data_IF_770592423836
#
_entry.id   IF_770592423836
#
_cell.length_a   1.000
_cell.length_b   1.000
_cell.length_c   1.000
_cell.angle_alpha   90.00
_cell.angle_beta   90.00
_cell.angle_gamma   90.00
#
_symmetry.space_group_name_H-M   'P 1'
#
loop_
_entity.id
_entity.type
_entity.pdbx_description
1 polymer ?
#
# COMPACT_ATOMS: atom_id res chain seq x y z
N UNK A 1 -11.07 9.22 10.24
CA UNK A 1 -9.95 8.80 11.04
C UNK A 1 -8.98 7.68 10.24
N UNK A 2 -9.28 6.81 9.79
CA UNK A 2 -8.53 6.31 8.87
C UNK A 2 -7.52 7.07 7.83
N UNK A 3 -7.91 7.65 7.57
CA UNK A 3 -6.86 8.36 6.48
C UNK A 3 -5.70 9.00 7.35
N UNK A 4 -5.93 9.42 8.67
CA UNK A 4 -5.03 9.86 9.33
C UNK A 4 -4.08 8.57 10.30
N UNK A 5 -4.72 7.71 10.42
CA UNK A 5 -3.94 6.17 10.78
C UNK A 5 -3.23 5.94 9.46
N UNK A 6 -3.62 5.76 8.27
CA UNK A 6 -2.53 5.02 6.95
C UNK A 6 -1.49 6.12 6.87
N UNK A 7 -1.74 7.81 7.53
CA UNK A 7 -0.50 8.24 7.16
C UNK A 7 0.28 8.39 8.48
N UNK A 8 -0.18 7.86 9.39
CA UNK A 8 0.56 7.53 10.74
C UNK A 8 1.65 6.16 10.36
N UNK A 9 0.96 5.60 9.64
CA UNK A 9 1.71 4.47 8.95
C UNK A 9 2.84 4.30 8.21
N UNK A 10 3.67 5.58 7.90
CA UNK A 10 5.01 5.74 7.54
C UNK A 10 5.87 6.07 8.65
N UNK A 11 5.42 5.89 9.58
CA UNK A 11 6.21 6.34 10.82
C UNK A 11 6.70 4.91 10.92
N UNK A 12 6.37 3.87 10.59
CA UNK A 12 6.28 2.38 10.98
C UNK A 12 6.98 1.56 10.08
N UNK A 13 8.51 0.31 10.44
CA UNK A 13 8.80 -0.13 9.03
C UNK A 13 7.86 -0.47 8.49
N UNK A 14 8.31 -1.17 7.21
CA UNK A 14 7.24 -2.41 6.28
C UNK A 14 8.36 -3.47 6.01
N UNK A 15 7.16 -4.57 5.83
CA UNK A 15 7.26 -6.00 5.95
C UNK A 15 7.22 -6.00 5.07
N UNK A 16 7.56 -6.51 3.38
CA UNK A 16 6.86 -7.23 2.60
C UNK A 16 7.87 -8.77 2.52
N UNK A 17 6.73 -9.51 1.89
CA UNK A 17 6.36 -10.85 1.38
C UNK A 17 6.38 -11.36 0.51
N UNK A 18 7.78 -11.36 -0.69
CA UNK A 18 7.81 -11.78 -2.03
C UNK A 18 7.93 -13.67 -2.56
N UNK A 19 6.59 -14.04 -3.05
CA UNK A 19 6.79 -15.38 -3.38
C UNK A 19 6.43 -15.23 -4.90
N UNK A 20 7.33 -16.25 -5.10
CA UNK A 20 6.99 -16.57 -7.45
C UNK A 20 7.42 -18.40 -7.69
N UNK A 21 6.61 -18.63 -8.00
CA UNK A 21 6.73 -19.91 -8.70
C UNK A 21 6.41 -19.45 -10.24
N UNK A 22 7.05 -20.46 -10.82
CA UNK A 22 7.36 -20.58 -12.34
C UNK A 22 7.88 -21.86 -13.28
N UNK A 23 7.06 -22.14 -14.20
CA UNK A 23 8.43 -22.99 -14.94
C UNK A 23 9.11 -22.72 -15.74
N UNK A 24 10.56 -22.90 -15.93
CA UNK A 24 11.54 -22.28 -16.85
C UNK A 24 11.27 -24.15 -18.11
N UNK A 25 11.36 -23.47 -19.44
CA UNK A 25 11.51 -23.92 -20.19
C UNK A 25 13.03 -23.59 -20.40
N UNK A 26 14.18 -24.34 -20.53
CA UNK A 26 15.46 -23.93 -20.93
C UNK A 26 16.01 -24.76 -21.60
N UNK A 27 15.74 -24.50 -23.32
CA UNK A 27 16.33 -24.98 -24.35
C UNK A 27 17.64 -24.57 -23.85
N UNK A 28 19.02 -24.86 -23.54
CA UNK A 28 20.41 -24.26 -24.18
C UNK A 28 21.05 -24.92 -25.25
N UNK A 29 21.98 -24.31 -25.52
CA UNK A 29 23.05 -25.19 -26.30
C UNK A 29 23.67 -26.10 -25.55
N UNK A 30 24.12 -25.76 -24.24
CA UNK A 30 24.96 -26.18 -23.79
C UNK A 30 24.37 -27.80 -22.99
N UNK A 31 22.97 -27.95 -22.58
CA UNK A 31 22.04 -29.50 -22.21
C UNK A 31 22.27 -30.21 -23.26
N UNK A 32 22.15 -29.58 -24.68
CA UNK A 32 22.12 -30.10 -25.95
C UNK A 32 23.18 -31.15 -26.33
N UNK A 33 25.03 -30.39 -25.66
CA UNK A 33 26.02 -30.64 -25.63
C UNK A 33 25.99 -32.49 -24.99
N UNK A 34 25.21 -32.82 -23.70
CA UNK A 34 25.30 -33.91 -23.26
C UNK A 34 24.57 -35.14 -24.17
N UNK A 35 24.37 -35.36 -24.82
CA UNK A 35 23.37 -35.84 -25.81
C UNK A 35 21.98 -36.44 -25.13
N UNK A 36 21.77 -35.56 -24.15
CA UNK A 36 19.82 -35.69 -23.61
C UNK A 36 18.78 -34.90 -24.42
N UNK A 37 18.69 -35.74 -25.38
CA UNK A 37 16.95 -34.55 -26.00
C UNK A 37 15.96 -34.53 -24.93
N UNK A 38 16.61 -34.02 -23.52
CA UNK A 38 15.87 -33.93 -22.84
C UNK A 38 15.43 -32.27 -22.24
N UNK A 39 13.86 -31.93 -22.57
CA UNK A 39 13.24 -31.23 -22.64
C UNK A 39 13.40 -31.03 -20.84
N UNK A 40 14.49 -30.43 -20.11
CA UNK A 40 14.42 -30.04 -18.40
C UNK A 40 12.99 -29.05 -18.11
N UNK A 41 11.74 -29.58 -18.00
CA UNK A 41 11.32 -28.71 -17.19
C UNK A 41 11.42 -28.38 -15.97
N UNK A 42 12.10 -26.66 -15.65
CA UNK A 42 12.74 -26.59 -14.34
C UNK A 42 11.73 -25.96 -13.67
N UNK A 43 11.35 -26.63 -12.35
CA UNK A 43 10.55 -25.19 -11.42
C UNK A 43 11.11 -24.32 -10.41
N UNK A 44 11.07 -23.37 -10.98
CA UNK A 44 11.27 -22.03 -10.05
C UNK A 44 10.28 -21.93 -9.01
N UNK A 45 10.91 -21.59 -8.01
CA UNK A 45 10.22 -21.14 -6.93
C UNK A 45 11.37 -20.17 -5.89
N UNK A 46 10.86 -19.04 -5.59
CA UNK A 46 11.34 -17.80 -5.23
C UNK A 46 10.54 -17.48 -3.54
N UNK A 47 11.06 -17.12 -2.95
CA UNK A 47 10.46 -16.39 -1.53
C UNK A 47 11.59 -15.69 -0.62
N UNK A 48 10.93 -14.21 -0.85
CA UNK A 48 11.71 -13.10 -0.28
C UNK A 48 10.96 -12.75 0.74
N UNK A 49 11.82 -12.21 1.78
CA UNK A 49 10.89 -11.58 2.39
C UNK A 49 11.91 -10.39 2.77
N UNK A 50 11.17 -8.63 2.76
CA UNK A 50 12.08 -7.71 3.19
C UNK A 50 11.29 -6.62 3.77
N UNK A 51 12.65 -6.69 5.03
CA UNK A 51 11.99 -5.40 6.19
C UNK A 51 12.86 -4.26 5.43
N UNK A 52 11.99 -3.02 5.61
CA UNK A 52 12.84 -1.60 5.34
C UNK A 52 11.89 -0.64 6.42
N UNK A 53 13.24 0.26 6.67
CA UNK A 53 13.12 0.96 8.19
C UNK A 53 12.91 2.44 7.42
N UNK A 54 12.62 3.17 7.18
CA UNK A 54 12.82 4.69 7.05
C UNK A 54 13.31 5.17 8.28
N UNK A 55 14.60 5.78 7.58
CA UNK A 55 15.67 6.51 8.80
C UNK A 55 15.24 8.42 8.56
N UNK A 56 15.54 8.29 8.04
CA UNK A 56 15.05 9.84 8.03
C UNK A 56 14.38 9.99 6.12
N UNK A 57 13.11 11.23 6.47
CA UNK A 57 11.88 11.27 5.48
C UNK A 57 12.06 12.54 5.18
N UNK A 58 12.91 13.51 5.83
CA UNK A 58 12.65 14.88 5.45
C UNK A 58 11.41 15.96 5.78
N UNK A 59 11.02 15.05 7.09
CA UNK A 59 9.48 15.62 7.76
C UNK A 59 8.43 15.31 7.29
N UNK A 60 8.55 14.44 6.34
CA UNK A 60 7.40 14.30 5.03
C UNK A 60 6.27 13.87 5.91
N UNK A 61 6.82 12.96 6.43
CA UNK A 61 5.07 11.82 6.80
C UNK A 61 4.15 13.02 8.43
N UNK A 62 5.44 13.83 9.06
CA UNK A 62 4.78 14.91 9.77
C UNK A 62 4.02 15.46 9.25
N UNK A 63 4.14 16.20 8.25
CA UNK A 63 3.64 17.00 7.38
C UNK A 63 2.14 16.47 6.92
N UNK A 64 2.36 15.30 6.79
CA UNK A 64 1.04 14.47 5.85
C UNK A 64 0.20 13.96 6.99
N UNK A 65 0.30 13.42 8.04
CA UNK A 65 -0.46 13.70 9.20
C UNK A 65 -0.88 15.02 9.65
N UNK A 66 -0.03 16.04 9.83
CA UNK A 66 -1.01 17.43 10.11
C UNK A 66 -1.96 17.85 8.55
N UNK A 67 -1.84 17.54 7.75
CA UNK A 67 -2.83 17.87 6.23
C UNK A 67 -3.81 17.46 6.85
N UNK A 68 -3.32 16.01 6.39
CA UNK A 68 -4.73 15.02 7.01
C UNK A 68 -5.71 15.09 8.13
N UNK A 69 -5.44 15.71 9.24
CA UNK A 69 -5.87 15.98 10.00
C UNK A 69 -6.76 17.38 10.02
N UNK A 70 -5.98 18.36 9.51
CA UNK A 70 -6.38 19.44 8.65
C UNK A 70 -7.45 19.21 8.04
N UNK A 71 -7.83 18.08 7.05
CA UNK A 71 -8.68 17.91 6.30
C UNK A 71 -10.13 17.10 6.78
N UNK A 72 -10.01 16.23 7.58
CA UNK A 72 -11.07 15.78 8.53
C UNK A 72 -11.58 16.57 9.61
N UNK A 73 -10.62 17.29 10.22
CA UNK A 73 -11.82 18.54 10.82
C UNK A 73 -12.34 19.57 9.93
N UNK A 74 -12.00 20.04 9.13
CA UNK A 74 -12.41 20.91 7.80
C UNK A 74 -13.66 20.04 7.27
N UNK A 75 -13.73 19.25 7.43
CA UNK A 75 -15.15 18.24 6.56
C UNK A 75 -16.08 17.62 8.11
N UNK A 76 -15.68 17.36 9.16
CA UNK A 76 -15.91 17.67 10.09
C UNK A 76 -17.11 18.45 10.37
N UNK A 77 -16.43 20.38 10.34
CA UNK A 77 -17.13 21.47 10.44
C UNK A 77 -17.87 21.45 9.31
N UNK A 78 -17.73 21.23 8.45
CA UNK A 78 -19.07 21.65 6.91
C UNK A 78 -19.85 20.50 7.44
N UNK A 79 -19.71 19.50 7.40
CA UNK A 79 -20.58 18.19 8.06
C UNK A 79 -21.64 18.86 9.37
N UNK A 80 -21.47 19.50 9.76
CA UNK A 80 -21.84 20.24 11.50
C UNK A 80 -23.04 21.53 10.31
N UNK A 81 -22.42 22.31 9.86
CA UNK A 81 -22.82 23.44 9.58
C UNK A 81 -24.33 22.84 8.54
N UNK A 82 -23.69 22.17 8.08
CA UNK A 82 -24.70 21.21 6.72
C UNK A 82 -26.08 20.79 7.80
N UNK A 83 -26.09 20.16 8.78
CA UNK A 83 -26.62 19.60 9.79
C UNK A 83 -27.60 20.44 10.24
N UNK A 84 -27.14 21.72 10.67
CA UNK A 84 -27.64 23.11 11.15
C UNK A 84 -28.55 23.41 10.72
N UNK A 85 -27.95 23.63 9.36
CA UNK A 85 -29.04 24.27 8.11
C UNK A 85 -29.91 23.40 7.75
N UNK A 86 -29.82 22.39 7.92
CA UNK A 86 -31.27 21.02 7.32
C UNK A 86 -32.05 21.19 9.00
N UNK A 87 -31.59 21.17 10.09
CA UNK A 87 -32.14 21.29 10.96
C UNK A 87 -33.22 22.74 11.32
N UNK A 88 -33.22 23.44 10.43
CA UNK A 88 -33.28 25.13 10.93
C UNK A 88 -34.86 25.05 9.88
N UNK A 89 -34.25 24.33 8.43
CA UNK A 89 -34.95 24.14 7.71
C UNK A 89 -36.31 23.15 7.74
N UNK A 90 -35.76 22.21 8.65
CA UNK A 90 -37.21 20.83 9.17
C UNK A 90 -38.22 21.78 9.98
N UNK A 91 -37.35 22.72 10.84
CA UNK A 91 -37.84 23.86 11.64
C UNK A 91 -38.86 24.73 11.44
N UNK A 92 -38.35 25.36 10.35
CA UNK A 92 -39.57 26.41 9.27
C UNK A 92 -40.23 25.78 8.86
N UNK A 93 -40.31 24.59 7.91
CA UNK A 93 -41.34 24.39 7.44
C UNK A 93 -42.80 23.85 8.73
N UNK A 94 -42.38 23.36 9.70
CA UNK A 94 -43.51 23.02 10.91
C UNK A 94 -43.65 24.37 12.01
#
# INVERSE_FOLDING_TARGET
DEDVKIAKGGYLPTVDLIAAYGREHTDSPTTRAFGNHNEETLNYTQSELRLRQMLFDGFNTKNEVGRTQAVVNSRAYYLRGTAEDLALRAIEVY
#
